data_IF_016107217328
#
_entry.id   IF_016107217328
#
_cell.length_a   1.000
_cell.length_b   1.000
_cell.length_c   1.000
_cell.angle_alpha   90.00
_cell.angle_beta   90.00
_cell.angle_gamma   90.00
#
_symmetry.space_group_name_H-M   'P 1'
#
loop_
_entity.id
_entity.type
_entity.pdbx_description
1 polymer ?
#
# COMPACT_ATOMS: atom_id res chain seq x y z
N UNK A 1 5.53 -41.08 -36.59
CA UNK A 1 6.48 -41.01 -34.76
C UNK A 1 6.98 -39.01 -35.23
N UNK A 2 7.52 -39.46 -36.53
CA UNK A 2 8.26 -38.02 -36.29
C UNK A 2 7.57 -36.85 -35.96
N UNK A 3 6.23 -36.67 -37.28
CA UNK A 3 5.60 -35.48 -36.99
C UNK A 3 5.25 -35.04 -35.38
N UNK A 4 5.05 -35.90 -35.02
CA UNK A 4 4.05 -36.00 -33.56
C UNK A 4 5.76 -35.11 -32.31
N UNK A 5 6.78 -35.40 -32.50
CA UNK A 5 7.70 -34.98 -32.03
C UNK A 5 8.03 -33.51 -32.39
N UNK A 6 7.61 -33.21 -33.58
CA UNK A 6 8.02 -31.48 -34.13
C UNK A 6 6.54 -30.81 -33.38
N UNK A 7 5.51 -31.25 -33.47
CA UNK A 7 4.31 -30.77 -32.78
C UNK A 7 4.74 -30.53 -31.51
N UNK A 8 5.14 -31.13 -30.48
CA UNK A 8 5.34 -30.84 -29.45
C UNK A 8 6.77 -30.23 -29.23
N UNK A 9 7.92 -30.46 -29.73
CA UNK A 9 8.48 -29.06 -29.61
C UNK A 9 8.47 -27.93 -29.92
N UNK A 10 7.24 -27.71 -30.78
CA UNK A 10 6.77 -25.86 -31.03
C UNK A 10 5.72 -25.82 -29.99
N UNK A 11 5.07 -26.82 -29.75
CA UNK A 11 4.10 -26.06 -28.57
C UNK A 11 5.01 -25.73 -27.20
N UNK A 12 6.53 -26.12 -26.92
CA UNK A 12 7.33 -26.54 -25.93
C UNK A 12 7.50 -24.60 -25.79
N UNK A 13 8.21 -24.33 -27.06
CA UNK A 13 8.65 -23.12 -27.53
C UNK A 13 7.93 -21.96 -27.41
N UNK A 14 5.89 -21.67 -26.81
CA UNK A 14 5.29 -20.93 -27.06
C UNK A 14 5.24 -20.70 -25.06
N UNK A 15 5.58 -21.64 -24.62
CA UNK A 15 4.87 -21.39 -23.20
C UNK A 15 5.99 -20.64 -21.96
N UNK A 16 7.43 -20.10 -23.23
CA UNK A 16 8.16 -19.06 -22.47
C UNK A 16 8.31 -17.68 -21.99
N UNK A 17 7.35 -17.16 -22.68
CA UNK A 17 6.66 -15.82 -22.46
C UNK A 17 6.32 -15.65 -21.26
N UNK A 18 7.24 -15.65 -20.21
CA UNK A 18 6.71 -15.40 -18.60
C UNK A 18 6.95 -13.82 -18.27
N UNK A 19 5.92 -12.84 -19.40
CA UNK A 19 6.30 -11.43 -18.86
C UNK A 19 6.69 -11.30 -17.58
N UNK A 20 7.70 -11.11 -16.95
CA UNK A 20 8.00 -10.72 -15.90
C UNK A 20 8.09 -8.98 -15.75
N UNK A 21 6.34 -8.59 -14.92
CA UNK A 21 5.98 -7.28 -14.62
C UNK A 21 6.89 -6.84 -14.10
N UNK A 22 7.68 -5.59 -14.55
CA UNK A 22 8.58 -4.58 -14.00
C UNK A 22 7.59 -4.44 -12.98
N UNK A 23 7.21 -4.44 -12.05
CA UNK A 23 6.39 -3.68 -10.86
C UNK A 23 7.44 -2.54 -9.88
N UNK A 24 6.71 -1.58 -10.70
CA UNK A 24 7.96 -0.44 -9.85
C UNK A 24 7.46 -0.15 -8.65
N UNK A 25 8.30 -0.36 -7.58
CA UNK A 25 8.31 -0.37 -6.31
C UNK A 25 8.51 0.79 -6.15
N UNK A 26 7.23 1.55 -5.95
CA UNK A 26 7.06 2.27 -5.44
C UNK A 26 8.18 2.90 -3.89
N UNK A 27 9.04 3.62 -4.04
CA UNK A 27 9.73 3.78 -2.12
C UNK A 27 9.09 4.71 -1.81
N UNK A 28 8.33 4.10 -0.95
CA UNK A 28 7.50 5.10 -0.01
C UNK A 28 8.00 4.78 1.27
N UNK A 29 8.13 5.96 2.21
CA UNK A 29 8.78 6.50 3.16
C UNK A 29 7.59 5.04 4.27
N UNK A 30 8.61 4.00 4.80
CA UNK A 30 7.22 2.92 5.93
C UNK A 30 8.10 3.97 7.07
N UNK A 31 6.86 4.32 8.03
CA UNK A 31 6.43 4.71 9.35
C UNK A 31 5.86 3.73 10.28
N UNK A 32 6.83 3.95 11.70
CA UNK A 32 6.04 2.99 12.81
C UNK A 32 5.95 3.58 13.66
N UNK A 33 4.69 3.76 14.28
CA UNK A 33 4.38 4.18 15.53
C UNK A 33 4.10 3.46 16.47
N UNK A 34 4.65 3.42 17.43
CA UNK A 34 4.46 2.33 18.54
C UNK A 34 3.56 2.58 20.39
N UNK A 35 2.66 2.88 19.89
CA UNK A 35 1.39 3.44 21.35
C UNK A 35 2.11 2.82 22.40
N UNK A 36 1.41 3.58 23.67
CA UNK A 36 1.65 3.39 25.29
C UNK A 36 0.95 2.46 25.93
N UNK A 37 0.06 2.06 25.18
CA UNK A 37 -0.50 0.62 25.46
C UNK A 37 0.11 -0.94 25.15
N UNK A 38 1.51 -0.57 23.98
CA UNK A 38 1.62 -1.76 23.60
C UNK A 38 1.16 -2.16 21.52
N UNK A 39 0.16 -1.06 21.78
CA UNK A 39 -0.37 -1.28 20.02
C UNK A 39 0.97 -0.84 19.12
N UNK A 40 0.88 -0.85 17.82
CA UNK A 40 1.74 -0.76 16.79
C UNK A 40 1.25 -0.58 15.60
N UNK A 41 1.51 0.39 14.95
CA UNK A 41 1.08 0.77 13.61
C UNK A 41 1.89 0.89 12.62
N UNK A 42 2.29 0.70 11.31
CA UNK A 42 3.11 0.49 10.16
C UNK A 42 2.44 0.85 9.30
N UNK A 43 3.13 2.26 8.70
CA UNK A 43 2.44 2.48 7.33
C UNK A 43 3.32 3.66 6.68
N UNK A 44 3.29 3.95 5.47
CA UNK A 44 3.70 4.95 4.66
C UNK A 44 3.10 5.72 4.46
N UNK A 45 3.61 7.22 4.38
CA UNK A 45 3.48 8.40 4.01
C UNK A 45 4.31 8.98 3.19
N UNK A 46 3.93 10.14 1.70
CA UNK A 46 4.70 10.58 1.23
C UNK A 46 4.33 12.56 1.07
N UNK A 47 5.46 13.02 1.15
CA UNK A 47 5.40 14.63 1.12
C UNK A 47 4.95 15.18 -0.66
N UNK A 48 3.59 14.95 -0.40
CA UNK A 48 3.23 15.00 -1.75
C UNK A 48 1.90 16.19 -1.54
N UNK A 49 2.25 17.43 -2.61
CA UNK A 49 1.48 17.96 -2.91
C UNK A 49 0.05 17.95 -3.82
N UNK A 50 -0.85 17.93 -3.41
CA UNK A 50 -2.34 17.68 -3.94
C UNK A 50 -3.33 18.84 -4.09
N UNK A 51 -4.03 19.13 -5.23
CA UNK A 51 -4.87 20.08 -4.72
C UNK A 51 -6.53 18.86 -4.01
N UNK A 52 -6.44 19.44 -2.45
CA UNK A 52 -7.14 18.95 -1.56
C UNK A 52 -8.66 19.30 -2.15
N UNK A 53 -9.69 18.37 -1.45
CA UNK A 53 -10.68 18.84 -1.59
C UNK A 53 -12.13 18.93 -0.72
N UNK A 54 -12.09 20.09 -0.50
CA UNK A 54 -13.40 19.92 0.95
C UNK A 54 -14.14 19.20 1.70
N UNK A 55 -14.50 18.79 0.88
CA UNK A 55 -15.72 17.28 0.78
C UNK A 55 -14.86 15.95 1.31
N UNK A 56 -13.49 15.85 1.59
CA UNK A 56 -12.75 14.71 1.70
C UNK A 56 -11.49 14.60 3.26
N UNK A 57 -11.96 13.50 3.84
CA UNK A 57 -11.42 13.33 4.78
C UNK A 57 -10.30 12.83 4.59
N UNK A 58 -8.97 13.11 4.93
CA UNK A 58 -7.48 13.30 4.71
C UNK A 58 -6.68 13.02 5.62
N UNK A 59 -6.15 11.73 5.87
CA UNK A 59 -5.14 10.79 6.96
C UNK A 59 -3.67 11.35 6.29
N UNK A 60 -3.16 11.78 7.24
CA UNK A 60 -1.48 12.44 7.11
C UNK A 60 -1.07 12.32 8.77
N UNK A 61 0.82 12.03 8.35
CA UNK A 61 1.54 11.79 9.13
C UNK A 61 2.24 13.24 9.73
N UNK A 62 2.42 13.58 11.32
CA UNK A 62 3.44 14.45 11.40
C UNK A 62 3.24 14.74 12.84
N UNK A 63 4.52 14.76 13.15
CA UNK A 63 4.97 14.59 14.72
C UNK A 63 4.60 13.67 15.20
N UNK A 64 5.37 12.45 14.75
CA UNK A 64 4.75 11.04 15.35
C UNK A 64 3.56 11.10 15.47
N UNK A 65 2.19 11.27 14.90
CA UNK A 65 1.00 11.00 14.56
C UNK A 65 0.14 11.00 13.63
N UNK A 66 -1.07 10.30 13.63
CA UNK A 66 -2.03 10.09 12.23
C UNK A 66 -2.70 10.99 12.38
N UNK A 67 -2.94 11.83 11.50
CA UNK A 67 -4.15 12.72 12.14
C UNK A 67 -5.19 12.73 10.95
N UNK A 68 -6.46 13.05 10.86
CA UNK A 68 -7.52 12.95 9.81
C UNK A 68 -7.82 14.79 10.16
N UNK A 69 -8.11 14.97 8.95
CA UNK A 69 -9.08 16.07 9.05
C UNK A 69 -9.54 16.31 7.48
N UNK A 70 -10.68 17.37 7.32
CA UNK A 70 -11.53 17.32 6.28
C UNK A 70 -11.25 18.59 5.52
N UNK A 71 -11.17 18.40 4.28
CA UNK A 71 -10.84 19.38 3.49
C UNK A 71 -9.66 19.76 3.22
N UNK A 72 -8.36 19.60 4.08
CA UNK A 72 -7.31 19.65 3.55
C UNK A 72 -5.99 18.87 4.68
N UNK A 73 -4.90 19.04 4.50
CA UNK A 73 -3.65 18.06 5.55
C UNK A 73 -2.81 19.15 5.47
N UNK A 74 -1.69 19.05 6.77
CA UNK A 74 -0.87 19.42 6.77
C UNK A 74 0.75 18.83 7.01
N UNK A 75 0.60 17.60 6.74
CA UNK A 75 1.95 16.72 6.74
C UNK A 75 1.50 15.81 5.48
N UNK A 76 2.31 15.14 5.84
CA UNK A 76 3.05 13.51 5.31
C UNK A 76 1.98 12.60 4.54
N UNK A 77 1.12 12.63 3.71
CA UNK A 77 -0.37 12.04 3.23
C UNK A 77 0.22 10.73 3.39
N UNK A 78 -1.03 9.91 3.86
CA UNK A 78 -0.59 8.47 4.24
C UNK A 78 -0.66 7.97 2.30
N UNK A 79 -0.32 7.25 2.37
CA UNK A 79 0.16 6.41 0.06
C UNK A 79 0.65 4.97 0.61
N UNK A 80 -0.36 4.02 0.77
CA UNK A 80 0.30 2.37 0.51
C UNK A 80 -0.59 1.91 1.39
N UNK A 81 0.13 0.53 1.75
CA UNK A 81 -0.17 0.05 2.95
C UNK A 81 -0.64 0.41 4.21
N UNK A 82 -1.13 0.33 5.35
CA UNK A 82 -1.61 0.85 6.31
C UNK A 82 -1.73 -0.40 7.18
N UNK A 83 -1.33 -0.51 8.61
CA UNK A 83 -1.61 -1.72 9.19
C UNK A 83 -1.59 -1.14 11.09
N UNK A 84 -2.22 -1.82 11.60
CA UNK A 84 -2.57 -1.47 12.82
C UNK A 84 -2.56 -2.83 13.76
N UNK A 85 -2.13 -2.68 14.89
CA UNK A 85 -1.81 -4.39 15.97
C UNK A 85 -2.36 -3.94 17.00
N UNK A 86 -3.36 -4.50 17.60
CA UNK A 86 -3.37 -4.68 19.09
C UNK A 86 -2.04 -4.85 19.85
N UNK A 87 -2.17 -4.49 21.05
CA UNK A 87 -1.15 -5.21 22.32
C UNK A 87 -0.92 -6.33 22.14
N UNK A 88 -1.50 -6.97 22.09
CA UNK A 88 -1.25 -8.74 21.61
C UNK A 88 -0.61 -9.21 20.92
N UNK A 89 -0.63 -8.35 19.81
CA UNK A 89 0.02 -8.50 18.57
C UNK A 89 -1.16 -8.90 17.57
N UNK A 90 -2.30 -9.13 17.90
CA UNK A 90 -3.24 -9.90 16.58
C UNK A 90 -3.54 -8.09 15.92
N UNK A 91 -4.03 -8.54 14.97
CA UNK A 91 -4.52 -7.86 13.79
C UNK A 91 -5.55 -6.61 14.31
N UNK A 92 -5.91 -5.63 14.37
CA UNK A 92 -6.61 -4.66 14.43
C UNK A 92 -7.26 -4.03 13.39
N UNK A 93 -6.68 -3.57 12.45
CA UNK A 93 -6.90 -3.23 11.09
C UNK A 93 -5.68 -2.88 10.15
N UNK A 94 -6.83 -3.25 8.83
CA UNK A 94 -5.53 -3.51 7.61
C UNK A 94 -6.04 -2.48 6.50
N UNK A 95 -5.69 -1.70 5.69
CA UNK A 95 -5.77 -1.30 4.65
C UNK A 95 -4.83 -0.49 3.97
N UNK A 96 -5.45 -0.32 2.67
CA UNK A 96 -4.91 1.06 1.25
C UNK A 96 -4.74 2.53 1.77
N UNK A 97 -4.25 3.35 1.69
CA UNK A 97 -4.30 4.62 1.71
C UNK A 97 -3.59 5.04 0.51
N UNK A 98 -4.39 6.79 -0.15
CA UNK A 98 -3.94 6.39 -1.71
C UNK A 98 -4.06 7.89 -1.47
N UNK A 99 -3.13 8.99 -1.69
CA UNK A 99 -2.99 10.22 -1.08
C UNK A 99 -3.68 10.75 -0.13
N UNK A 100 -3.33 10.05 0.92
CA UNK A 100 -4.12 10.58 2.35
C UNK A 100 -5.31 9.75 2.31
N UNK A 101 -6.30 9.30 1.26
CA UNK A 101 -7.65 8.92 0.76
C UNK A 101 -7.91 7.62 1.52
N UNK A 102 -8.92 7.03 2.44
CA UNK A 102 -8.74 5.36 2.53
C UNK A 102 -9.33 4.55 1.14
N UNK A 103 -8.52 3.70 0.65
CA UNK A 103 -9.18 3.27 -0.52
C UNK A 103 -9.56 1.71 -0.64
N UNK A 104 -10.82 1.36 -0.66
CA UNK A 104 -11.41 0.44 -0.17
C UNK A 104 -12.28 0.00 1.48
N UNK A 105 -12.62 -1.52 1.08
CA UNK A 105 -12.64 -1.76 2.64
C UNK A 105 -11.27 -2.54 3.40
N UNK A 106 -11.64 -2.47 5.17
CA UNK A 106 -10.42 -2.62 6.01
C UNK A 106 -11.30 -4.06 6.57
N UNK A 107 -10.16 -4.71 6.57
CA UNK A 107 -10.07 -5.70 7.74
C UNK A 107 -9.65 -5.75 9.24
#
# INVERSE_FOLDING_TARGET
MKISIYLTLLCLSLAFSSGAQKRQEVQYNRFTINGEDGSKQTFFAEDKRINSKSDRLYSWYASNKITLTEGGFSGKLLNGEYTRYYPNKNLAEKGIFKFGLRNGFMA
#
